data_IF_663811002651
#
_entry.id   IF_663811002651
#
_cell.length_a   1.000
_cell.length_b   1.000
_cell.length_c   1.000
_cell.angle_alpha   90.00
_cell.angle_beta   90.00
_cell.angle_gamma   90.00
#
_symmetry.space_group_name_H-M   'P 1'
#
loop_
_entity.id
_entity.type
_entity.pdbx_description
1 polymer ?
#
# COMPACT_ATOMS: atom_id res chain seq x y z
N UNK A 1 -20.44 -10.38 37.72
CA UNK A 1 -20.14 -12.02 38.16
C UNK A 1 -21.49 -12.72 37.00
N UNK A 2 -20.16 -13.02 36.25
CA UNK A 2 -20.19 -13.72 34.70
C UNK A 2 -20.18 -14.94 34.37
N UNK A 3 -19.35 -15.61 35.12
CA UNK A 3 -18.51 -16.97 35.55
C UNK A 3 -19.90 -18.31 35.49
N UNK A 4 -20.48 -17.99 36.16
CA UNK A 4 -21.17 -19.12 36.90
C UNK A 4 -23.18 -19.14 36.26
N UNK A 5 -22.76 -18.25 34.94
CA UNK A 5 -23.82 -18.15 34.06
C UNK A 5 -24.11 -19.22 32.44
N UNK A 6 -22.64 -19.48 32.93
CA UNK A 6 -21.94 -19.97 31.08
C UNK A 6 -22.16 -21.55 31.64
N UNK A 7 -22.90 -22.07 30.31
CA UNK A 7 -22.93 -23.94 30.32
C UNK A 7 -21.78 -24.22 30.71
N UNK A 8 -22.30 -25.48 31.63
CA UNK A 8 -21.66 -26.34 31.51
C UNK A 8 -20.72 -27.27 30.50
N UNK A 9 -19.65 -26.74 29.91
CA UNK A 9 -19.05 -27.08 28.37
C UNK A 9 -17.66 -27.09 28.83
N UNK A 10 -16.68 -27.56 27.98
CA UNK A 10 -15.04 -27.98 27.96
C UNK A 10 -14.64 -27.84 27.08
N UNK A 11 -15.47 -27.89 26.23
CA UNK A 11 -15.04 -27.61 24.38
C UNK A 11 -15.54 -27.12 23.58
N UNK A 12 -14.64 -26.20 23.06
CA UNK A 12 -15.37 -25.05 21.58
C UNK A 12 -14.77 -24.93 20.95
N UNK A 13 -15.14 -25.24 19.79
CA UNK A 13 -14.50 -25.42 18.06
C UNK A 13 -15.41 -24.59 17.66
N UNK A 14 -14.84 -24.04 16.92
CA UNK A 14 -15.37 -22.70 15.59
C UNK A 14 -16.07 -23.56 14.32
N UNK A 15 -15.73 -24.87 13.99
CA UNK A 15 -16.43 -25.63 12.95
C UNK A 15 -17.23 -26.97 13.76
N UNK A 16 -18.04 -26.89 13.87
CA UNK A 16 -19.18 -28.08 14.59
C UNK A 16 -18.87 -29.02 13.89
N UNK A 17 -19.11 -29.06 12.19
CA UNK A 17 -19.41 -30.21 11.48
C UNK A 17 -17.74 -30.67 11.40
N UNK A 18 -17.20 -30.13 11.52
CA UNK A 18 -15.42 -30.61 10.94
C UNK A 18 -14.63 -29.66 11.94
N UNK A 19 -14.66 -30.27 13.04
CA UNK A 19 -13.64 -30.28 14.34
C UNK A 19 -12.60 -30.19 13.99
N UNK A 20 -12.03 -28.86 13.95
CA UNK A 20 -10.03 -29.84 14.17
C UNK A 20 -9.80 -30.71 15.64
N UNK A 21 -8.96 -31.89 14.48
CA UNK A 21 -8.92 -33.09 15.25
C UNK A 21 -7.38 -32.85 16.34
N UNK A 22 -7.46 -33.24 17.12
CA UNK A 22 -6.02 -33.21 18.51
C UNK A 22 -5.39 -34.29 17.60
N UNK A 23 -3.94 -34.26 16.76
CA UNK A 23 -3.28 -35.76 16.63
C UNK A 23 -2.16 -35.87 17.79
N UNK A 24 -1.26 -35.35 18.09
CA UNK A 24 -0.24 -35.24 18.55
C UNK A 24 -0.55 -35.08 20.18
N UNK A 25 -1.83 -34.23 20.70
CA UNK A 25 -1.93 -34.17 21.95
C UNK A 25 -2.88 -35.22 22.40
N UNK A 26 -3.37 -35.84 21.54
CA UNK A 26 -4.17 -37.34 21.89
C UNK A 26 -3.16 -38.29 22.35
N UNK A 27 -1.81 -38.27 21.95
CA UNK A 27 -0.96 -39.48 23.21
C UNK A 27 -0.28 -38.83 24.41
N UNK A 28 -0.57 -37.10 24.05
CA UNK A 28 0.28 -36.52 25.64
C UNK A 28 -1.03 -36.16 26.71
N UNK A 29 -1.77 -36.20 26.34
CA UNK A 29 -3.10 -36.79 27.54
C UNK A 29 -2.92 -37.87 29.05
N UNK A 30 -2.72 -37.74 30.15
CA UNK A 30 -2.95 -38.78 30.96
C UNK A 30 -4.23 -39.31 30.85
N UNK A 31 -4.30 -39.83 31.25
CA UNK A 31 -5.77 -41.55 31.07
C UNK A 31 -6.92 -40.46 31.97
N UNK A 32 -6.59 -40.17 32.93
CA UNK A 32 -7.97 -39.27 33.65
C UNK A 32 -7.97 -37.83 33.38
N UNK A 33 -7.35 -37.31 32.48
CA UNK A 33 -7.68 -35.98 31.27
C UNK A 33 -9.21 -36.28 30.21
N UNK A 34 -9.73 -35.37 30.44
CA UNK A 34 -11.47 -35.45 29.67
C UNK A 34 -10.48 -36.46 28.34
N UNK A 35 -11.44 -37.28 27.13
CA UNK A 35 -11.69 -37.26 26.21
C UNK A 35 -11.08 -36.46 25.05
N UNK A 36 -10.58 -36.82 24.06
CA UNK A 36 -10.15 -35.75 23.31
C UNK A 36 -11.01 -35.68 21.52
N UNK A 37 -11.70 -36.88 22.05
CA UNK A 37 -13.22 -37.01 20.61
C UNK A 37 -13.90 -35.66 21.29
N UNK A 38 -14.45 -34.84 20.02
CA UNK A 38 -15.35 -33.86 19.97
C UNK A 38 -16.67 -34.35 20.87
N UNK A 39 -17.37 -33.84 21.28
CA UNK A 39 -18.34 -34.29 22.54
C UNK A 39 -19.72 -34.22 21.44
N UNK A 40 -19.75 -33.57 20.57
CA UNK A 40 -20.70 -33.05 19.33
C UNK A 40 -21.85 -32.62 19.90
N UNK A 41 -23.00 -33.16 19.22
CA UNK A 41 -24.40 -32.11 19.45
C UNK A 41 -24.50 -31.81 21.36
N UNK A 42 -23.80 -32.30 21.67
CA UNK A 42 -24.39 -31.93 23.81
C UNK A 42 -23.53 -30.73 24.18
N UNK A 43 -22.27 -30.09 23.11
CA UNK A 43 -21.72 -29.19 23.05
C UNK A 43 -21.99 -28.27 22.69
N UNK A 44 -21.96 -28.17 21.30
CA UNK A 44 -22.37 -27.88 19.97
C UNK A 44 -23.69 -26.38 20.06
N UNK A 45 -24.70 -26.94 20.77
CA UNK A 45 -26.21 -26.69 20.61
C UNK A 45 -25.98 -25.44 22.06
N UNK A 46 -24.83 -25.90 23.25
CA UNK A 46 -25.14 -24.99 24.06
C UNK A 46 -23.63 -23.42 23.85
N UNK A 47 -23.08 -23.86 23.05
CA UNK A 47 -22.11 -23.32 22.61
C UNK A 47 -22.33 -22.71 21.14
N UNK A 48 -23.43 -23.14 20.80
CA UNK A 48 -24.47 -22.04 19.32
C UNK A 48 -25.01 -20.72 20.40
N UNK A 49 -25.69 -21.11 21.39
CA UNK A 49 -26.75 -20.62 22.37
C UNK A 49 -25.64 -19.10 22.93
N UNK A 50 -24.59 -19.85 23.54
CA UNK A 50 -23.88 -19.01 24.79
C UNK A 50 -22.58 -18.22 23.99
N UNK A 51 -22.37 -18.85 23.14
CA UNK A 51 -21.02 -17.79 22.27
C UNK A 51 -21.50 -18.05 20.44
N UNK A 52 -22.09 -17.19 20.34
CA UNK A 52 -22.51 -17.24 18.55
C UNK A 52 -21.38 -16.50 17.61
N UNK A 53 -20.63 -15.91 18.67
CA UNK A 53 -19.21 -14.88 17.81
C UNK A 53 -18.42 -15.89 17.22
N UNK A 54 -18.25 -16.86 18.30
CA UNK A 54 -17.27 -18.12 18.10
C UNK A 54 -17.27 -18.60 16.85
N UNK A 55 -16.80 -18.51 15.39
CA UNK A 55 -16.79 -18.74 14.12
C UNK A 55 -15.66 -18.39 13.33
N UNK A 56 -15.26 -19.02 12.53
CA UNK A 56 -14.12 -19.48 11.82
C UNK A 56 -13.74 -18.45 11.74
N UNK A 57 -12.36 -17.95 11.34
CA UNK A 57 -11.55 -16.81 10.95
C UNK A 57 -11.22 -16.89 9.51
N UNK A 58 -11.88 -16.14 8.25
CA UNK A 58 -11.71 -15.85 6.81
C UNK A 58 -10.61 -14.60 6.89
N UNK A 59 -9.24 -14.98 5.91
CA UNK A 59 -8.57 -13.93 5.99
C UNK A 59 -8.22 -14.52 4.20
N UNK A 60 -8.41 -13.03 3.98
CA UNK A 60 -7.84 -12.48 2.52
C UNK A 60 -6.26 -12.58 2.03
N UNK A 61 -5.59 -13.60 2.56
CA UNK A 61 -4.47 -14.23 2.43
C UNK A 61 -4.12 -16.03 1.92
N UNK A 62 -2.93 -15.77 1.45
CA UNK A 62 -2.67 -17.42 1.25
C UNK A 62 -2.20 -18.17 2.80
N UNK A 63 -2.75 -19.66 2.27
CA UNK A 63 -2.53 -20.70 3.29
C UNK A 63 -1.52 -20.32 4.24
N UNK A 64 -0.45 -20.35 3.45
CA UNK A 64 0.95 -20.08 4.28
C UNK A 64 1.09 -19.11 5.31
N UNK A 65 0.95 -17.57 4.48
CA UNK A 65 0.68 -16.30 5.13
C UNK A 65 0.17 -16.50 6.48
N UNK A 66 -1.25 -16.94 6.27
CA UNK A 66 -2.30 -17.73 7.42
C UNK A 66 -1.75 -18.48 8.46
N UNK A 67 -1.18 -19.35 7.96
CA UNK A 67 -0.34 -20.03 8.68
C UNK A 67 0.52 -19.59 10.07
N UNK A 68 1.68 -18.97 9.28
CA UNK A 68 2.38 -18.28 9.89
C UNK A 68 2.22 -17.15 10.70
N UNK A 69 1.33 -16.43 10.24
CA UNK A 69 0.13 -15.25 11.47
C UNK A 69 -0.40 -16.13 12.12
N UNK A 70 -1.10 -17.25 12.42
CA UNK A 70 -1.45 -18.28 13.63
C UNK A 70 -0.33 -18.82 13.96
N UNK A 71 0.46 -19.39 13.98
CA UNK A 71 1.56 -19.41 14.51
C UNK A 71 2.64 -18.58 15.57
N UNK A 72 2.85 -17.49 14.40
CA UNK A 72 3.22 -16.29 15.65
C UNK A 72 2.58 -15.51 16.45
N UNK A 73 0.87 -15.42 16.44
CA UNK A 73 -0.09 -15.44 17.57
C UNK A 73 -0.40 -16.06 18.59
N UNK A 74 0.26 -17.41 18.27
CA UNK A 74 0.51 -18.57 19.11
C UNK A 74 1.53 -18.17 20.48
N UNK A 75 2.61 -17.77 19.28
CA UNK A 75 4.27 -17.15 20.20
C UNK A 75 4.19 -16.51 21.06
N UNK A 76 3.07 -15.09 20.79
CA UNK A 76 3.07 -14.22 21.56
C UNK A 76 2.17 -14.31 22.54
N UNK A 77 1.15 -15.46 22.61
CA UNK A 77 0.62 -15.67 23.72
C UNK A 77 1.23 -16.50 24.83
N UNK A 78 2.56 -17.06 24.46
CA UNK A 78 3.70 -18.08 25.28
C UNK A 78 2.98 -19.23 24.99
N UNK A 79 2.11 -19.49 24.07
CA UNK A 79 2.12 -20.97 24.26
C UNK A 79 2.45 -22.03 23.69
N UNK A 80 3.24 -23.43 24.20
CA UNK A 80 3.48 -24.36 24.01
C UNK A 80 3.19 -25.00 22.69
N UNK A 81 3.85 -24.79 21.78
CA UNK A 81 3.58 -25.50 20.51
C UNK A 81 4.18 -26.85 20.81
N UNK A 82 3.23 -27.75 20.26
CA UNK A 82 4.00 -29.30 20.59
C UNK A 82 3.57 -30.09 19.42
N UNK A 83 3.06 -29.88 18.49
CA UNK A 83 3.13 -30.37 16.95
C UNK A 83 2.66 -28.81 16.04
N UNK A 84 3.04 -29.06 14.71
CA UNK A 84 3.17 -28.05 13.61
C UNK A 84 3.35 -28.87 12.25
N UNK A 85 2.54 -28.42 11.59
CA UNK A 85 2.27 -29.21 10.42
C UNK A 85 2.20 -27.72 8.99
N UNK A 86 3.23 -27.48 8.57
CA UNK A 86 2.72 -26.10 7.20
C UNK A 86 1.43 -26.97 6.59
N UNK A 87 0.71 -26.10 5.26
CA UNK A 87 -0.30 -26.71 4.21
C UNK A 87 1.08 -26.31 3.29
N UNK A 88 0.51 -27.61 2.80
CA UNK A 88 1.50 -27.71 1.54
C UNK A 88 0.71 -29.15 0.31
N UNK A 89 0.45 -28.65 -0.88
CA UNK A 89 -0.34 -29.65 -2.19
C UNK A 89 -1.97 -29.36 -1.90
N UNK A 90 -2.17 -28.76 -1.14
CA UNK A 90 -3.69 -28.71 -0.90
C UNK A 90 -3.90 -28.95 0.60
N UNK A 91 -2.93 -29.45 1.42
CA UNK A 91 -3.11 -30.25 2.32
C UNK A 91 -3.53 -29.35 3.74
N UNK A 92 -4.34 -29.01 4.68
CA UNK A 92 -4.83 -28.43 5.77
C UNK A 92 -3.58 -28.13 6.54
N UNK A 93 -2.60 -26.94 6.80
CA UNK A 93 -1.86 -26.61 7.69
C UNK A 93 -2.71 -26.89 9.19
N UNK A 94 -1.92 -27.34 9.99
CA UNK A 94 -2.37 -27.64 11.20
C UNK A 94 -1.42 -27.38 12.45
N UNK A 95 -1.64 -26.46 13.47
CA UNK A 95 -0.89 -26.45 14.78
C UNK A 95 -1.58 -26.83 16.08
N UNK A 96 -0.73 -27.49 16.79
CA UNK A 96 -1.28 -27.89 18.21
C UNK A 96 -0.52 -27.39 19.00
N UNK A 97 -0.94 -26.81 20.58
CA UNK A 97 -0.01 -26.04 21.34
C UNK A 97 -1.29 -26.23 22.60
N UNK A 98 0.03 -26.31 23.87
CA UNK A 98 -0.74 -26.96 24.99
C UNK A 98 -0.57 -24.70 25.75
N UNK A 99 -1.34 -24.87 26.80
CA UNK A 99 -1.46 -23.60 27.24
C UNK A 99 -1.90 -23.73 28.56
N UNK A 100 -1.01 -22.74 29.84
CA UNK A 100 -1.49 -22.82 31.32
C UNK A 100 -1.89 -21.95 31.75
N UNK A 101 -3.06 -22.54 32.71
CA UNK A 101 -3.90 -21.61 33.29
C UNK A 101 -3.44 -21.10 34.65
N UNK A 102 -3.28 -19.52 34.19
CA UNK A 102 -2.81 -18.56 35.71
C UNK A 102 -3.43 -18.82 37.18
N UNK A 103 -4.49 -19.54 36.69
CA UNK A 103 -5.09 -20.05 38.46
C UNK A 103 -5.00 -21.51 39.25
N UNK A 104 -4.66 -22.10 38.85
CA UNK A 104 -4.89 -23.68 39.00
C UNK A 104 -3.68 -24.45 38.42
N UNK A 105 -2.89 -23.54 37.36
CA UNK A 105 -1.65 -24.88 36.88
C UNK A 105 -2.67 -25.60 35.89
N UNK A 106 -3.83 -25.82 35.50
CA UNK A 106 -4.19 -26.64 34.40
C UNK A 106 -3.89 -26.26 33.72
N UNK A 107 -3.44 -27.54 32.47
CA UNK A 107 -2.67 -27.74 31.15
C UNK A 107 -4.06 -28.01 30.20
N UNK A 108 -4.34 -26.63 29.37
CA UNK A 108 -5.31 -27.02 28.16
C UNK A 108 -5.09 -27.01 26.94
N UNK A 109 -5.97 -27.80 26.37
CA UNK A 109 -5.40 -27.64 24.75
C UNK A 109 -5.85 -27.06 23.72
N UNK A 110 -5.27 -26.55 22.68
CA UNK A 110 -5.67 -25.61 21.30
C UNK A 110 -5.20 -26.25 20.23
N UNK A 111 -5.99 -26.09 19.26
CA UNK A 111 -5.48 -26.78 18.09
C UNK A 111 -6.01 -25.89 16.93
N UNK A 112 -5.33 -25.52 16.12
CA UNK A 112 -5.65 -24.85 14.72
C UNK A 112 -5.58 -25.21 13.65
N UNK A 113 -6.46 -25.58 12.60
CA UNK A 113 -6.43 -25.68 11.33
C UNK A 113 -6.45 -24.74 10.56
N UNK A 114 -5.62 -24.72 9.30
CA UNK A 114 -5.40 -23.53 8.06
C UNK A 114 -5.80 -24.15 7.25
N UNK A 115 -6.61 -23.66 6.26
CA UNK A 115 -7.33 -24.48 4.99
C UNK A 115 -7.27 -23.14 4.02
N UNK A 116 -6.40 -23.86 2.81
CA UNK A 116 -6.54 -22.87 1.97
C UNK A 116 -8.39 -23.06 1.00
N UNK A 117 -8.28 -21.92 0.51
CA UNK A 117 -9.99 -20.71 0.11
C UNK A 117 -9.40 -20.51 -1.40
N UNK A 118 -10.34 -20.58 -2.29
CA UNK A 118 -10.29 -19.11 -3.89
C UNK A 118 -9.61 -18.06 -3.39
N UNK A 119 -8.34 -17.55 -3.09
CA UNK A 119 -7.77 -16.27 -2.91
C UNK A 119 -7.85 -15.61 -1.67
N UNK A 120 -8.15 -16.62 -0.44
CA UNK A 120 -8.33 -16.45 0.64
C UNK A 120 -8.15 -17.91 1.46
N UNK A 121 -7.87 -17.96 3.00
CA UNK A 121 -7.53 -18.89 3.58
C UNK A 121 -8.30 -19.10 4.69
N UNK A 122 -8.65 -20.11 5.47
CA UNK A 122 -9.54 -20.24 7.13
C UNK A 122 -9.33 -20.87 7.93
N UNK A 123 -9.10 -20.12 9.01
CA UNK A 123 -8.84 -20.75 10.42
C UNK A 123 -9.96 -21.19 11.05
N UNK A 124 -9.69 -22.18 11.65
CA UNK A 124 -10.70 -23.09 12.40
C UNK A 124 -9.62 -23.53 13.84
N UNK A 125 -10.54 -22.98 14.72
CA UNK A 125 -9.56 -23.49 16.27
C UNK A 125 -10.43 -24.55 16.55
N UNK A 126 -10.25 -25.56 17.63
CA UNK A 126 -10.50 -26.01 18.70
C UNK A 126 -10.06 -25.70 20.30
N UNK A 127 -10.75 -25.60 20.81
CA UNK A 127 -10.14 -25.56 22.32
C UNK A 127 -10.81 -26.57 23.52
N UNK A 128 -9.78 -27.22 23.90
CA UNK A 128 -10.51 -28.14 25.12
C UNK A 128 -10.11 -28.35 26.24
N UNK A 129 -10.63 -28.02 27.30
CA UNK A 129 -9.78 -28.14 28.69
C UNK A 129 -9.53 -30.11 29.25
N UNK A 130 -8.23 -29.97 29.72
CA UNK A 130 -7.74 -31.77 30.58
C UNK A 130 -8.66 -32.04 31.24
N UNK A 131 -9.29 -31.07 32.35
CA UNK A 131 -9.77 -31.39 33.28
C UNK A 131 -11.26 -30.45 33.41
N UNK A 132 -11.52 -31.02 34.51
CA UNK A 132 -13.23 -30.64 34.26
C UNK A 132 -13.98 -30.26 33.74
N UNK A 133 -15.72 -30.46 33.85
CA UNK A 133 -16.78 -30.34 32.64
C UNK A 133 -17.14 -29.49 32.47
N UNK A 134 -16.38 -28.04 33.06
CA UNK A 134 -17.02 -26.58 33.34
C UNK A 134 -15.46 -25.82 32.72
N UNK A 135 -15.17 -25.08 31.76
CA UNK A 135 -13.72 -23.74 31.83
C UNK A 135 -14.76 -22.62 32.02
N UNK A 136 -15.91 -22.44 32.68
CA UNK A 136 -16.12 -20.73 32.65
C UNK A 136 -15.81 -19.55 31.43
N UNK A 137 -15.50 -20.59 30.10
CA UNK A 137 -15.78 -19.85 28.91
C UNK A 137 -14.29 -19.75 28.79
N UNK A 138 -13.47 -20.23 29.34
CA UNK A 138 -11.71 -19.97 29.44
C UNK A 138 -11.49 -20.25 27.68
N UNK A 139 -12.20 -21.43 27.34
CA UNK A 139 -11.86 -21.78 25.92
C UNK A 139 -12.17 -20.96 25.36
N UNK A 140 -13.52 -20.20 24.80
CA UNK A 140 -14.14 -19.03 24.66
C UNK A 140 -12.87 -17.94 23.97
N UNK A 141 -12.62 -17.29 25.71
CA UNK A 141 -11.72 -16.22 25.86
C UNK A 141 -10.30 -16.85 25.14
N UNK A 142 -9.94 -18.01 24.72
CA UNK A 142 -8.18 -18.02 24.17
C UNK A 142 -8.56 -18.05 22.72
N UNK A 143 -9.77 -18.44 22.01
CA UNK A 143 -10.12 -18.54 21.11
C UNK A 143 -10.11 -17.32 20.16
N UNK A 144 -11.05 -16.15 20.74
CA UNK A 144 -10.80 -14.92 20.71
C UNK A 144 -9.75 -14.25 21.09
N UNK A 145 -8.43 -14.52 22.24
CA UNK A 145 -7.20 -13.98 22.18
C UNK A 145 -6.54 -14.22 21.22
N UNK A 146 -6.09 -15.59 20.45
CA UNK A 146 -5.55 -15.73 19.19
C UNK A 146 -6.18 -15.12 18.51
N UNK A 147 -7.42 -14.84 17.75
CA UNK A 147 -7.61 -13.83 16.65
C UNK A 147 -7.59 -12.89 17.22
N UNK A 148 -7.51 -12.17 17.61
CA UNK A 148 -7.14 -10.70 18.31
C UNK A 148 -5.56 -10.54 18.00
N UNK A 149 -4.90 -11.15 18.43
CA UNK A 149 -3.57 -11.75 17.71
C UNK A 149 -3.20 -11.88 16.42
N UNK A 150 -4.20 -12.76 15.88
CA UNK A 150 -3.34 -12.82 14.81
C UNK A 150 -4.41 -11.47 13.61
N UNK A 151 -5.02 -10.82 13.93
CA UNK A 151 -5.13 -9.65 13.46
C UNK A 151 -4.35 -8.62 13.08
N UNK A 152 -3.98 -8.50 14.59
CA UNK A 152 -2.99 -7.59 15.60
C UNK A 152 -1.85 -8.33 14.07
N UNK A 153 -1.44 -9.23 13.86
CA UNK A 153 -0.01 -9.58 13.15
C UNK A 153 -0.51 -9.17 11.47
N UNK A 154 -1.77 -9.07 11.38
CA UNK A 154 -2.15 -8.94 10.13
C UNK A 154 -2.20 -7.16 9.42
N UNK A 155 -2.21 -6.52 10.71
CA UNK A 155 -2.20 -5.35 10.33
C UNK A 155 -0.95 -4.83 10.60
N UNK A 156 -0.04 -5.25 11.30
CA UNK A 156 1.36 -4.80 11.88
C UNK A 156 1.86 -5.02 9.89
N UNK A 157 1.88 -6.16 9.41
CA UNK A 157 2.23 -6.84 7.86
C UNK A 157 1.76 -5.60 6.82
N UNK A 158 0.62 -5.41 7.17
CA UNK A 158 0.03 -4.25 6.00
C UNK A 158 0.64 -2.96 6.27
N UNK A 159 0.66 -2.47 7.53
CA UNK A 159 1.24 -1.33 7.66
C UNK A 159 3.02 -0.90 7.55
N UNK A 160 3.23 -2.37 7.49
CA UNK A 160 5.06 -2.28 7.38
C UNK A 160 5.40 -2.13 5.36
N UNK A 161 4.30 -3.27 4.84
CA UNK A 161 4.21 -3.32 3.41
C UNK A 161 4.00 -2.05 3.19
N UNK A 162 2.53 -1.03 3.44
CA UNK A 162 2.47 0.40 3.12
C UNK A 162 3.69 1.20 3.41
N UNK A 163 4.31 1.29 4.19
CA UNK A 163 5.38 2.33 4.33
C UNK A 163 6.77 1.85 3.67
N UNK A 164 7.36 0.86 3.75
CA UNK A 164 7.72 0.37 2.17
C UNK A 164 7.37 0.97 1.45
N UNK A 165 6.46 1.01 0.49
CA UNK A 165 6.05 0.81 -0.84
C UNK A 165 5.92 2.64 -0.46
N UNK A 166 5.54 3.17 0.31
CA UNK A 166 5.59 4.96 0.44
C UNK A 166 7.21 4.89 0.23
N UNK A 167 8.44 4.71 1.25
CA UNK A 167 9.30 5.02 1.08
C UNK A 167 10.22 5.36 -0.47
N UNK A 168 9.39 3.87 -1.05
CA UNK A 168 9.91 4.12 -2.31
C UNK A 168 9.45 4.78 -3.19
N UNK A 169 8.22 4.66 -3.65
CA UNK A 169 7.46 6.08 -4.26
C UNK A 169 8.11 7.17 -3.94
N UNK A 170 8.18 7.46 -2.77
CA UNK A 170 8.98 8.87 -2.24
C UNK A 170 10.35 9.39 -3.12
N UNK A 171 11.74 7.86 -3.14
CA UNK A 171 12.90 7.85 -3.85
C UNK A 171 12.58 7.99 -4.74
N UNK A 172 11.82 7.04 -5.98
CA UNK A 172 11.41 7.55 -6.77
C UNK A 172 10.93 8.59 -7.31
N UNK A 173 9.97 9.60 -6.76
CA UNK A 173 9.59 10.49 -6.99
C UNK A 173 11.07 12.01 -6.75
N UNK A 174 11.59 11.72 -5.97
CA UNK A 174 13.17 12.46 -5.85
C UNK A 174 13.96 12.42 -6.96
N UNK A 175 13.95 11.15 -7.51
CA UNK A 175 15.07 10.87 -8.54
C UNK A 175 14.45 11.12 -9.87
N UNK A 176 12.66 11.11 -10.11
CA UNK A 176 12.51 11.62 -11.28
C UNK A 176 12.51 13.92 -11.17
N UNK A 177 11.92 14.18 -9.89
CA UNK A 177 12.13 15.75 -9.63
C UNK A 177 13.66 16.40 -9.80
N UNK A 178 14.70 15.44 -9.96
CA UNK A 178 16.34 15.23 -10.04
C UNK A 178 16.55 15.22 -11.42
N UNK A 179 15.94 14.30 -12.01
CA UNK A 179 16.22 14.49 -13.53
C UNK A 179 15.65 15.26 -14.23
N UNK A 180 14.25 15.42 -14.17
CA UNK A 180 13.63 16.94 -14.59
C UNK A 180 14.15 18.25 -14.47
N UNK A 181 14.89 18.26 -13.47
CA UNK A 181 15.79 19.76 -13.47
C UNK A 181 17.48 19.52 -13.77
N UNK A 182 17.86 18.19 -14.24
CA UNK A 182 19.04 18.39 -15.08
C UNK A 182 18.40 18.34 -16.02
N UNK A 183 17.41 17.77 -16.68
CA UNK A 183 16.82 18.15 -18.12
C UNK A 183 16.23 19.77 -18.41
N UNK A 184 15.52 20.26 -17.74
CA UNK A 184 15.52 21.59 -17.34
C UNK A 184 16.85 22.95 -17.34
N UNK A 185 17.79 22.37 -16.45
CA UNK A 185 18.87 22.77 -16.66
C UNK A 185 19.87 22.86 -18.00
N UNK A 186 19.73 21.43 -18.66
CA UNK A 186 20.28 21.44 -19.94
C UNK A 186 19.29 22.35 -21.17
N UNK A 187 18.47 22.37 -20.92
CA UNK A 187 17.57 22.28 -21.89
C UNK A 187 17.52 24.27 -21.84
N UNK A 188 17.28 25.20 -20.62
CA UNK A 188 17.99 26.18 -20.57
C UNK A 188 19.50 27.22 -21.30
N UNK A 189 20.44 25.98 -20.92
CA UNK A 189 21.98 26.11 -21.47
C UNK A 189 21.22 26.46 -23.20
N UNK A 190 21.03 25.05 -23.71
CA UNK A 190 20.47 24.96 -25.05
C UNK A 190 19.79 26.43 -25.56
N UNK A 191 18.79 26.46 -24.69
CA UNK A 191 18.41 27.89 -25.30
C UNK A 191 19.27 29.42 -25.35
N UNK A 192 20.13 29.38 -24.34
CA UNK A 192 20.92 30.47 -23.92
C UNK A 192 21.47 30.71 -25.03
N UNK A 193 22.11 29.42 -25.89
CA UNK A 193 23.20 29.54 -26.53
C UNK A 193 22.75 29.66 -28.37
N UNK A 194 21.27 29.40 -27.85
CA UNK A 194 20.43 29.66 -29.02
C UNK A 194 20.59 31.11 -29.40
N UNK A 195 19.62 31.72 -28.49
CA UNK A 195 20.07 33.12 -28.31
C UNK A 195 20.68 34.16 -28.68
N UNK A 196 21.82 33.30 -27.98
CA UNK A 196 23.58 34.06 -28.33
C UNK A 196 23.76 34.02 -29.68
N UNK A 197 23.64 32.83 -30.43
CA UNK A 197 23.79 32.61 -31.72
C UNK A 197 23.21 33.49 -32.71
N UNK A 198 21.95 33.76 -32.02
CA UNK A 198 21.14 34.78 -32.81
C UNK A 198 21.36 36.02 -32.85
N UNK A 199 21.66 36.60 -31.88
CA UNK A 199 22.13 37.90 -31.39
C UNK A 199 23.82 38.26 -32.40
N UNK A 200 24.01 37.65 -32.06
CA UNK A 200 25.45 37.53 -32.92
C UNK A 200 25.43 37.93 -34.47
N UNK A 201 24.79 36.60 -34.81
CA UNK A 201 24.34 36.81 -36.50
C UNK A 201 22.80 38.30 -36.43
N UNK A 202 22.28 38.36 -35.90
CA UNK A 202 21.55 39.58 -35.95
C UNK A 202 22.50 40.96 -36.02
N UNK A 203 23.68 41.11 -34.98
CA UNK A 203 25.01 42.16 -35.24
C UNK A 203 25.56 41.80 -36.25
N UNK A 204 26.16 40.73 -36.98
CA UNK A 204 26.86 41.01 -38.29
C UNK A 204 25.86 41.38 -39.07
N UNK A 205 24.56 41.31 -39.04
CA UNK A 205 23.55 41.98 -40.25
C UNK A 205 23.51 43.52 -40.23
N UNK A 206 23.58 44.04 -39.07
CA UNK A 206 23.80 45.36 -38.51
C UNK A 206 24.96 45.90 -39.06
N UNK A 207 26.12 45.49 -38.78
CA UNK A 207 27.18 45.78 -39.12
C UNK A 207 27.80 45.67 -40.46
N UNK A 208 27.23 44.75 -41.28
CA UNK A 208 27.29 45.14 -43.00
C UNK A 208 26.01 45.41 -43.52
N UNK A 209 25.10 46.16 -42.80
CA UNK A 209 24.38 47.40 -43.76
C UNK A 209 24.64 48.57 -43.24
N UNK A 210 25.15 48.63 -42.03
CA UNK A 210 26.05 50.20 -41.70
C UNK A 210 27.26 50.49 -42.63
N UNK A 211 28.06 49.26 -42.75
CA UNK A 211 29.36 49.39 -43.89
C UNK A 211 28.41 49.68 -45.30
N UNK A 212 27.66 48.78 -45.88
CA UNK A 212 27.20 49.21 -47.00
C UNK A 212 26.84 50.68 -47.30
N UNK A 213 25.80 51.06 -46.05
CA UNK A 213 25.65 52.41 -45.81
C UNK A 213 26.66 53.46 -45.89
N UNK A 214 27.70 53.03 -45.39
CA UNK A 214 29.19 53.64 -45.41
C UNK A 214 29.70 54.17 -46.84
N UNK A 215 29.52 52.59 -47.47
CA UNK A 215 30.19 52.33 -48.71
C UNK A 215 29.16 53.79 -49.86
N UNK A 216 27.86 53.57 -49.60
CA UNK A 216 26.89 54.34 -50.45
C UNK A 216 26.90 55.83 -49.99
N UNK A 217 27.54 56.31 -48.96
CA UNK A 217 27.70 57.69 -48.43
C UNK A 217 29.08 58.05 -49.23
N UNK A 218 30.12 57.55 -49.07
CA UNK A 218 31.58 57.56 -50.10
C UNK A 218 31.23 57.72 -51.15
N UNK A 219 30.00 56.89 -51.74
CA UNK A 219 30.28 56.92 -53.63
C UNK A 219 29.64 58.80 -53.68
N UNK A 220 28.37 58.79 -52.97
CA UNK A 220 27.97 59.65 -53.40
C UNK A 220 28.51 61.19 -53.09
N UNK A 221 29.68 61.13 -51.89
CA UNK A 221 30.64 62.06 -51.60
C UNK A 221 31.82 62.45 -52.98
N UNK A 222 32.18 61.24 -53.59
CA UNK A 222 32.93 60.71 -54.66
C UNK A 222 32.42 61.46 -55.82
N UNK A 223 30.92 61.64 -55.84
CA UNK A 223 30.78 61.94 -57.31
C UNK A 223 29.61 60.83 -58.21
N UNK A 224 30.41 59.85 -57.83
CA UNK A 224 30.12 58.22 -58.35
C UNK A 224 28.54 58.06 -57.94
N UNK A 225 27.38 58.00 -59.29
CA UNK A 225 26.31 57.78 -59.40
C UNK A 225 25.73 56.24 -58.52
N UNK A 226 25.00 56.56 -57.51
CA UNK A 226 24.33 54.93 -57.14
C UNK A 226 24.16 54.07 -57.98
N UNK A 227 24.32 52.78 -57.45
CA UNK A 227 23.60 51.84 -58.41
C UNK A 227 22.23 51.46 -57.98
N UNK A 228 21.31 51.66 -58.58
CA UNK A 228 20.26 51.29 -58.59
C UNK A 228 19.05 52.22 -58.46
N UNK A 229 19.32 53.41 -58.54
CA UNK A 229 18.39 54.58 -58.80
C UNK A 229 17.95 55.08 -60.09
N UNK A 230 16.99 54.72 -60.67
CA UNK A 230 16.20 55.05 -61.87
C UNK A 230 15.22 56.69 -61.47
N UNK A 231 16.42 57.49 -61.67
CA UNK A 231 15.94 58.98 -61.86
C UNK A 231 14.90 59.49 -60.97
N UNK A 232 15.69 60.13 -60.26
CA UNK A 232 14.38 61.46 -59.10
C UNK A 232 14.20 62.42 -60.63
N UNK A 233 13.00 63.54 -59.90
CA UNK A 233 12.38 63.70 -58.55
C UNK A 233 10.77 64.38 -59.14
N UNK A 234 9.93 63.57 -58.29
CA UNK A 234 8.27 64.53 -58.24
C UNK A 234 8.07 64.99 -56.98
N UNK A 235 7.67 66.04 -56.59
CA UNK A 235 7.08 66.47 -54.57
C UNK A 235 5.63 65.94 -55.40
N UNK A 236 4.91 65.84 -54.54
CA UNK A 236 3.57 66.12 -53.45
C UNK A 236 3.41 66.04 -52.36
N UNK A 237 3.24 67.30 -51.88
CA UNK A 237 2.72 67.74 -50.71
C UNK A 237 2.19 66.88 -49.15
N UNK A 238 2.51 67.33 -48.06
CA UNK A 238 1.98 66.78 -46.83
C UNK A 238 0.42 66.45 -46.35
N UNK A 239 0.53 65.70 -45.49
CA UNK A 239 -0.74 65.13 -44.77
C UNK A 239 -0.99 64.90 -43.43
N UNK A 240 -1.38 65.88 -42.84
CA UNK A 240 -1.20 66.12 -40.64
C UNK A 240 -1.73 64.56 -40.27
N UNK A 241 -0.98 64.02 -39.35
CA UNK A 241 -1.04 62.96 -38.49
C UNK A 241 -2.78 63.23 -37.61
N UNK A 242 -3.54 62.27 -37.68
CA UNK A 242 -3.71 61.82 -36.43
C UNK A 242 -3.85 60.16 -35.23
N UNK A 243 -3.15 60.31 -34.74
CA UNK A 243 -3.14 59.06 -33.62
C UNK A 243 -4.03 59.47 -32.57
N UNK A 244 -5.08 58.29 -32.74
CA UNK A 244 -6.14 58.35 -31.51
C UNK A 244 -5.89 56.84 -30.89
N UNK A 245 -5.67 57.16 -29.83
CA UNK A 245 -5.67 56.34 -28.92
C UNK A 245 -6.84 55.76 -28.37
N UNK A 246 -7.04 54.25 -27.57
CA UNK A 246 -7.84 53.45 -27.87
C UNK A 246 -8.16 52.38 -28.65
N UNK A 247 -7.28 51.10 -28.43
CA UNK A 247 -8.01 50.24 -27.41
C UNK A 247 -7.29 49.53 -26.68
N UNK A 248 -6.60 49.37 -25.98
CA UNK A 248 -5.88 48.37 -24.65
C UNK A 248 -6.80 47.52 -24.41
N UNK A 249 -7.83 47.65 -24.61
CA UNK A 249 -9.04 47.00 -23.80
C UNK A 249 -10.11 45.72 -24.13
N UNK A 250 -9.11 45.25 -25.09
CA UNK A 250 -10.17 44.23 -26.50
C UNK A 250 -8.86 42.61 -26.11
N UNK A 251 -7.86 43.28 -25.67
CA UNK A 251 -6.91 42.14 -25.89
C UNK A 251 -6.89 40.47 -24.62
N UNK A 252 -7.76 41.11 -23.33
CA UNK A 252 -8.17 40.10 -22.35
C UNK A 252 -9.39 39.38 -22.74
N UNK A 253 -9.84 39.27 -23.24
CA UNK A 253 -11.42 38.69 -23.53
C UNK A 253 -11.05 37.27 -24.27
N UNK A 254 -10.15 36.72 -24.68
CA UNK A 254 -10.23 35.64 -25.39
C UNK A 254 -9.83 34.55 -24.38
N UNK A 255 -8.94 34.74 -23.20
CA UNK A 255 -8.64 33.45 -22.54
C UNK A 255 -9.58 33.61 -20.77
N UNK A 256 -10.88 33.41 -21.03
CA UNK A 256 -11.72 33.32 -19.94
C UNK A 256 -12.08 32.10 -19.76
N UNK A 257 -11.80 31.26 -18.52
CA UNK A 257 -12.34 30.34 -17.89
C UNK A 257 -11.90 28.97 -18.18
#
# INVERSE_FOLDING_TARGET
>A
PDLLTRPKINDISTDFQSPPQFEMISSLRAGDANPTVYPGLDFSEKQAEAYPDIRPMVLERSAEETYDLAREAMNRLDWKIVSERKPEGGAPGRIEAVTNTLFMGYTDDIVVRVSAGTGEARIDVRSASRYGDHDFGANARRIRRLFTEVKAGLEKGEREALEIALAKRAKDARDQAKQLRELRAKAKKEEEVRLARLREKARAEELKRLSELQQEALRIEQGLALPGIPGGPAQTRPRRARASSEDASKFWEQFGE
#
